data_IF_189614818732
#
_entry.id   IF_189614818732
#
_cell.length_a   1.000
_cell.length_b   1.000
_cell.length_c   1.000
_cell.angle_alpha   90.00
_cell.angle_beta   90.00
_cell.angle_gamma   90.00
#
_symmetry.space_group_name_H-M   'P 1'
#
loop_
_entity.id
_entity.type
_entity.pdbx_description
1 polymer ?
#
# COMPACT_ATOMS: atom_id res chain seq x y z
N UNK A 1 7.19 2.25 -10.71
CA UNK A 1 6.72 1.32 -10.34
C UNK A 1 7.36 0.18 -11.08
N UNK A 2 8.65 -0.66 -10.42
CA UNK A 2 9.43 -1.35 -10.70
C UNK A 2 8.97 -2.78 -10.87
N UNK A 3 9.33 -3.67 -11.62
CA UNK A 3 9.64 -5.19 -11.58
C UNK A 3 10.13 -5.80 -10.82
N UNK A 4 10.07 -6.49 -9.62
CA UNK A 4 11.14 -7.18 -8.71
C UNK A 4 10.84 -8.88 -9.21
N UNK A 5 12.12 -9.00 -9.30
CA UNK A 5 12.60 -10.39 -9.68
C UNK A 5 13.48 -10.98 -8.50
N UNK A 6 12.76 -12.10 -7.95
CA UNK A 6 13.74 -12.97 -6.99
C UNK A 6 14.37 -13.90 -7.97
N UNK A 7 15.67 -14.15 -7.74
CA UNK A 7 16.42 -15.05 -8.73
C UNK A 7 17.65 -15.59 -8.32
N UNK A 8 17.99 -16.71 -8.22
CA UNK A 8 19.00 -17.58 -7.94
C UNK A 8 20.25 -17.59 -8.79
N UNK A 9 19.92 -17.58 -10.01
CA UNK A 9 20.82 -17.72 -11.32
C UNK A 9 20.72 -16.30 -12.20
N UNK A 10 19.80 -15.56 -11.78
CA UNK A 10 19.68 -14.30 -12.79
C UNK A 10 18.56 -14.83 -14.00
N UNK A 11 17.97 -15.80 -14.22
CA UNK A 11 17.47 -16.43 -14.95
C UNK A 11 15.78 -15.39 -15.41
N UNK A 12 15.40 -15.48 -14.39
CA UNK A 12 14.27 -14.49 -14.44
C UNK A 12 14.33 -12.88 -14.97
N UNK A 13 15.57 -12.68 -14.06
CA UNK A 13 15.97 -11.31 -14.47
C UNK A 13 16.30 -11.12 -15.96
N UNK A 14 16.79 -12.04 -16.95
CA UNK A 14 17.17 -11.70 -18.24
C UNK A 14 16.02 -12.07 -18.68
N UNK A 15 15.06 -13.02 -18.50
CA UNK A 15 13.84 -13.34 -19.17
C UNK A 15 12.58 -12.04 -18.88
N UNK A 16 12.08 -10.97 -17.87
CA UNK A 16 12.22 -10.07 -17.73
C UNK A 16 12.44 -9.06 -18.44
N UNK A 17 14.12 -9.10 -18.46
CA UNK A 17 14.90 -7.58 -19.04
C UNK A 17 14.60 -7.95 -20.74
N UNK A 18 14.42 -9.24 -21.22
CA UNK A 18 14.35 -9.01 -23.17
C UNK A 18 12.94 -8.43 -23.14
N UNK A 19 12.22 -8.27 -22.57
CA UNK A 19 11.15 -7.73 -23.59
C UNK A 19 11.18 -5.88 -23.03
N UNK A 20 11.88 -5.70 -22.61
CA UNK A 20 12.64 -4.30 -22.76
C UNK A 20 11.68 -2.97 -22.12
N UNK A 21 11.12 -3.66 -20.83
CA UNK A 21 9.75 -2.96 -19.92
C UNK A 21 10.21 -1.68 -19.83
N UNK A 22 9.15 -0.77 -19.65
CA UNK A 22 9.76 0.89 -19.36
C UNK A 22 9.53 1.06 -17.94
N UNK A 23 9.61 -0.10 -17.17
CA UNK A 23 9.58 0.27 -15.54
C UNK A 23 10.77 -0.50 -15.29
N UNK A 24 11.95 -0.20 -14.55
CA UNK A 24 13.04 -0.64 -14.26
C UNK A 24 12.70 -1.81 -13.85
N UNK A 25 13.80 -2.74 -13.96
CA UNK A 25 14.20 -4.43 -13.40
C UNK A 25 14.61 -4.46 -11.90
N UNK A 26 14.12 -4.88 -11.04
CA UNK A 26 14.91 -4.71 -9.60
C UNK A 26 14.98 -6.32 -9.46
N UNK A 27 16.20 -6.89 -9.41
CA UNK A 27 16.14 -8.30 -9.41
C UNK A 27 17.31 -8.28 -8.03
N UNK A 28 16.26 -8.81 -6.99
CA UNK A 28 16.83 -9.40 -5.43
C UNK A 28 17.46 -11.11 -5.84
N UNK A 29 18.77 -11.13 -5.10
CA UNK A 29 19.67 -12.52 -5.61
C UNK A 29 20.46 -12.71 -4.13
N UNK A 30 20.20 -13.64 -3.56
CA UNK A 30 21.28 -13.85 -2.82
C UNK A 30 23.02 -13.99 -2.98
N UNK A 31 23.44 -14.04 -4.49
CA UNK A 31 24.60 -14.52 -4.74
C UNK A 31 24.89 -12.87 -5.52
N UNK A 32 26.50 -12.87 -4.69
CA UNK A 32 26.92 -11.53 -4.94
C UNK A 32 27.62 -11.89 -6.34
N UNK A 33 28.13 -13.25 -6.64
CA UNK A 33 28.40 -13.40 -8.19
C UNK A 33 27.26 -13.18 -9.22
N UNK A 34 26.52 -13.31 -9.05
CA UNK A 34 24.91 -13.18 -10.17
C UNK A 34 24.67 -11.90 -9.75
N UNK A 35 24.39 -11.04 -9.01
CA UNK A 35 24.55 -9.99 -8.65
C UNK A 35 25.68 -8.93 -9.57
N UNK A 36 26.84 -9.14 -9.50
CA UNK A 36 27.96 -8.38 -10.49
C UNK A 36 27.25 -9.11 -12.31
N UNK A 37 26.88 -10.35 -12.25
CA UNK A 37 26.67 -10.90 -13.70
C UNK A 37 25.48 -9.92 -14.13
N UNK A 38 24.44 -9.81 -13.80
CA UNK A 38 23.53 -8.96 -13.81
C UNK A 38 23.33 -7.62 -14.00
N UNK A 39 24.66 -7.05 -13.38
CA UNK A 39 24.70 -4.95 -13.46
C UNK A 39 25.07 -5.20 -14.81
N UNK A 40 25.22 -6.20 -15.99
CA UNK A 40 25.69 -5.82 -17.36
C UNK A 40 24.41 -6.26 -18.21
N UNK A 41 23.22 -6.52 -17.65
CA UNK A 41 22.02 -6.44 -18.53
C UNK A 41 21.10 -5.31 -18.24
N UNK A 42 20.92 -5.23 -19.17
CA UNK A 42 20.13 -4.17 -19.83
C UNK A 42 18.98 -3.83 -18.84
N UNK A 43 18.64 -2.54 -18.00
CA UNK A 43 17.61 -1.89 -17.72
C UNK A 43 17.42 -2.28 -15.78
N UNK A 44 18.09 -3.08 -15.44
CA UNK A 44 18.57 -3.94 -14.37
C UNK A 44 19.23 -3.32 -13.42
N UNK A 45 18.28 -3.36 -12.07
CA UNK A 45 18.94 -3.11 -10.88
C UNK A 45 19.17 -4.12 -9.62
N UNK A 46 20.29 -4.71 -9.45
CA UNK A 46 20.66 -5.93 -8.72
C UNK A 46 20.49 -5.37 -7.21
N UNK A 47 19.58 -6.10 -6.29
CA UNK A 47 19.45 -5.89 -4.52
C UNK A 47 20.61 -7.55 -4.20
N UNK A 48 21.04 -7.38 -2.92
CA UNK A 48 21.93 -8.61 -2.10
C UNK A 48 20.66 -8.90 -1.21
N UNK A 49 20.01 -10.01 -1.07
CA UNK A 49 18.98 -10.16 -0.10
C UNK A 49 19.50 -11.18 0.42
N UNK A 50 19.00 -11.65 1.59
CA UNK A 50 19.27 -12.82 2.71
C UNK A 50 18.30 -14.13 1.81
N UNK A 51 18.60 -15.56 2.46
CA UNK A 51 18.17 -16.68 1.81
C UNK A 51 16.66 -16.20 2.56
N UNK A 52 15.44 -16.86 2.14
CA UNK A 52 14.07 -17.24 2.29
C UNK A 52 13.45 -18.46 2.34
N UNK A 53 12.40 -18.53 3.64
CA UNK A 53 12.27 -19.89 4.33
C UNK A 53 10.65 -19.89 2.85
N UNK A 54 9.91 -18.82 2.95
CA UNK A 54 9.01 -19.31 1.86
C UNK A 54 8.60 -17.75 0.97
N UNK A 55 7.49 -18.40 -0.06
CA UNK A 55 7.31 -17.63 -1.00
C UNK A 55 6.37 -16.26 -0.67
N UNK A 56 6.16 -15.83 0.73
CA UNK A 56 5.58 -14.64 0.95
C UNK A 56 7.15 -13.47 2.05
N UNK A 57 8.15 -14.27 2.21
CA UNK A 57 9.28 -13.97 2.52
C UNK A 57 10.00 -13.53 1.44
N UNK A 58 9.78 -13.50 0.60
CA UNK A 58 10.49 -13.58 -0.54
C UNK A 58 10.13 -12.11 -0.78
N UNK A 59 8.69 -12.18 -1.07
CA UNK A 59 8.12 -11.01 -1.65
C UNK A 59 8.92 -9.86 -0.50
N UNK A 60 8.69 -10.22 1.02
CA UNK A 60 8.80 -8.88 1.92
C UNK A 60 10.43 -8.52 2.09
N UNK A 61 11.01 -9.58 1.67
CA UNK A 61 12.59 -9.28 1.91
C UNK A 61 13.01 -8.65 0.76
N UNK A 62 12.32 -8.85 -0.86
CA UNK A 62 12.91 -8.05 -1.69
C UNK A 62 12.23 -6.56 -2.22
N UNK A 63 10.81 -6.50 -1.51
CA UNK A 63 10.56 -5.07 -1.25
C UNK A 63 11.12 -4.22 0.05
N UNK A 64 11.68 -5.02 1.27
CA UNK A 64 11.95 -3.62 2.10
C UNK A 64 13.65 -3.49 1.32
N UNK A 65 14.58 -4.63 0.51
CA UNK A 65 15.72 -4.14 0.11
C UNK A 65 15.53 -3.24 -0.71
N UNK A 66 14.76 -3.07 -1.92
CA UNK A 66 14.45 -2.53 -2.65
C UNK A 66 14.04 -0.82 -2.40
N UNK A 67 13.05 -0.95 -1.77
CA UNK A 67 12.90 0.24 -1.08
C UNK A 67 14.37 1.09 0.22
N UNK A 68 15.25 0.01 0.79
CA UNK A 68 16.33 0.56 1.81
C UNK A 68 17.14 1.53 0.16
N UNK A 69 17.26 0.31 -1.09
CA UNK A 69 18.48 1.18 -2.30
C UNK A 69 17.68 2.10 -2.51
N UNK A 70 16.60 2.53 -2.68
CA UNK A 70 15.83 3.91 -2.92
C UNK A 70 15.64 3.64 -4.84
N UNK A 71 15.17 2.13 -4.80
CA UNK A 71 14.79 1.72 -5.94
C UNK A 71 13.38 2.21 -6.72
N UNK A 72 12.67 1.82 -5.37
CA UNK A 72 11.29 1.85 -5.24
C UNK A 72 10.54 2.92 -3.94
N UNK A 73 9.55 3.22 -4.22
CA UNK A 73 9.06 4.56 -2.77
C UNK A 73 7.83 3.87 -2.33
N UNK A 74 7.33 4.03 -1.25
CA UNK A 74 6.43 3.92 -0.53
C UNK A 74 5.33 4.07 -1.80
N UNK A 75 3.85 3.64 -1.83
CA UNK A 75 2.78 4.14 -2.41
C UNK A 75 3.19 3.70 -4.04
N UNK A 76 3.72 3.35 -4.26
CA UNK A 76 4.17 2.47 -5.73
C UNK A 76 3.46 1.52 -5.99
N UNK A 77 3.10 0.86 -7.09
CA UNK A 77 2.41 -0.45 -7.68
C UNK A 77 4.15 -0.87 -7.92
N UNK A 78 4.01 -2.50 -7.79
CA UNK A 78 5.19 -3.15 -8.17
C UNK A 78 4.63 -4.84 -8.86
N UNK A 79 5.32 -4.96 -9.81
CA UNK A 79 5.08 -6.48 -10.12
C UNK A 79 6.47 -7.00 -9.35
N UNK A 80 5.68 -8.60 -8.68
CA UNK A 80 7.18 -9.16 -8.48
C UNK A 80 7.17 -10.50 -9.28
N UNK A 81 7.92 -11.13 -10.04
CA UNK A 81 8.15 -12.51 -10.48
C UNK A 81 8.96 -13.39 -9.88
N UNK A 82 8.85 -14.79 -9.67
CA UNK A 82 9.99 -15.54 -9.20
C UNK A 82 9.43 -17.03 -9.55
N UNK A 83 11.00 -17.90 -9.41
CA UNK A 83 10.75 -19.14 -9.39
C UNK A 83 10.60 -20.02 -8.59
N UNK A 84 8.72 -20.61 -8.01
CA UNK A 84 8.83 -20.98 -6.71
C UNK A 84 9.06 -22.82 -6.93
N UNK A 85 9.44 -23.65 -6.03
CA UNK A 85 10.41 -23.04 -4.83
C UNK A 85 11.51 -22.23 -5.37
N UNK A 86 12.22 -21.44 -4.18
CA UNK A 86 13.34 -20.87 -4.08
C UNK A 86 14.71 -21.28 -3.61
N UNK A 87 15.67 -20.55 -4.36
CA UNK A 87 16.65 -21.91 -4.38
C UNK A 87 16.93 -22.54 -5.47
N UNK A 88 15.62 -23.04 -6.24
CA UNK A 88 15.78 -24.23 -7.48
C UNK A 88 15.86 -23.40 -8.70
N UNK A 89 16.74 -23.48 -9.63
CA UNK A 89 16.87 -23.01 -10.70
C UNK A 89 15.85 -23.76 -11.77
N UNK A 90 15.19 -23.01 -12.34
CA UNK A 90 14.21 -23.29 -13.53
C UNK A 90 13.78 -23.21 -14.10
N UNK A 91 12.88 -22.34 -13.63
CA UNK A 91 11.12 -21.79 -13.68
C UNK A 91 11.00 -20.48 -13.16
N UNK A 92 10.29 -20.01 -14.12
CA UNK A 92 9.61 -18.42 -13.15
C UNK A 92 8.05 -18.53 -13.29
N UNK A 93 7.33 -18.93 -12.26
CA UNK A 93 6.15 -19.36 -12.17
C UNK A 93 5.37 -18.70 -11.33
N UNK A 94 5.69 -17.81 -10.38
CA UNK A 94 5.21 -16.75 -9.85
C UNK A 94 4.89 -15.10 -10.60
N UNK A 95 3.65 -14.65 -10.42
CA UNK A 95 3.67 -12.96 -11.03
C UNK A 95 2.19 -12.58 -9.66
N UNK A 96 2.95 -11.33 -9.06
CA UNK A 96 2.06 -10.76 -7.94
C UNK A 96 2.35 -9.30 -8.10
N UNK A 97 1.00 -8.66 -8.17
CA UNK A 97 0.99 -7.55 -8.22
C UNK A 97 0.76 -6.59 -6.83
N UNK A 98 1.51 -5.78 -6.25
CA UNK A 98 1.75 -5.49 -5.20
C UNK A 98 1.93 -4.02 -5.07
N UNK A 99 0.92 -3.26 -3.58
CA UNK A 99 1.38 -2.09 -3.78
C UNK A 99 1.83 -2.01 -2.46
N UNK A 100 3.79 -0.97 -2.74
CA UNK A 100 4.81 -0.68 -1.69
C UNK A 100 3.86 -0.08 -0.27
N UNK A 101 3.84 -0.37 0.81
CA UNK A 101 2.97 0.63 1.84
C UNK A 101 2.51 -0.34 2.55
N UNK A 102 3.22 0.01 4.15
CA UNK A 102 2.01 -0.31 5.23
C UNK A 102 0.52 -0.18 5.43
N UNK A 103 0.41 -1.07 5.54
CA UNK A 103 -1.13 -1.28 5.97
C UNK A 103 -1.45 -1.05 7.56
N UNK A 104 -1.77 0.03 7.30
CA UNK A 104 -1.96 0.65 8.86
C UNK A 104 -3.61 0.28 9.42
N UNK A 105 -4.36 -0.04 8.92
CA UNK A 105 -5.80 -0.07 8.77
C UNK A 105 -6.46 -1.16 7.91
N UNK A 106 -7.29 -1.97 8.68
CA UNK A 106 -8.11 -2.29 7.64
C UNK A 106 -9.53 -2.65 8.35
N UNK A 107 -10.60 -2.20 7.02
CA UNK A 107 -12.31 -1.99 7.79
C UNK A 107 -13.03 -2.14 6.88
N UNK A 108 -14.10 -1.94 6.88
CA UNK A 108 -15.11 -1.70 5.28
C UNK A 108 -15.27 -0.70 4.52
N UNK A 109 -14.60 -0.95 3.18
CA UNK A 109 -14.73 0.30 2.72
C UNK A 109 -16.27 0.49 2.25
N UNK A 110 -16.49 1.65 1.98
CA UNK A 110 -17.46 2.04 1.15
C UNK A 110 -17.28 3.24 0.09
N UNK A 111 -18.14 2.96 -1.00
CA UNK A 111 -17.34 3.77 -2.10
C UNK A 111 -16.54 3.20 -3.08
N UNK A 112 -15.70 3.96 -4.45
CA UNK A 112 -15.28 3.27 -5.47
C UNK A 112 -13.63 3.76 -5.20
N UNK A 113 -13.55 4.84 -4.52
CA UNK A 113 -12.71 6.32 -4.56
C UNK A 113 -11.62 6.04 -3.69
N UNK A 114 -10.01 6.32 -4.01
CA UNK A 114 -9.38 6.71 -3.30
C UNK A 114 -9.20 7.86 -2.75
N UNK A 115 -8.87 8.16 -1.75
CA UNK A 115 -8.65 9.68 -0.94
C UNK A 115 -6.85 9.59 0.16
N UNK A 116 -6.23 10.72 -0.72
CA UNK A 116 -5.05 10.75 0.30
C UNK A 116 -5.05 12.25 1.42
N UNK A 117 -4.98 12.26 2.27
CA UNK A 117 -5.09 13.50 3.49
C UNK A 117 -4.44 13.10 4.38
N UNK A 118 -4.92 14.51 5.06
CA UNK A 118 -4.32 14.36 6.30
C UNK A 118 -4.94 14.13 7.30
N UNK A 119 -4.83 13.28 8.52
CA UNK A 119 -5.44 12.83 9.22
C UNK A 119 -5.80 14.29 10.31
N UNK A 120 -7.45 13.77 10.50
CA UNK A 120 -8.03 14.86 11.88
C UNK A 120 -9.03 14.17 12.84
N UNK A 121 -8.51 13.70 13.55
CA UNK A 121 -9.29 12.50 14.75
C UNK A 121 -9.82 13.75 15.73
N UNK A 122 -11.45 13.59 15.70
CA UNK A 122 -12.65 14.03 16.01
C UNK A 122 -12.98 13.05 16.98
N UNK A 123 -12.56 13.70 18.80
CA UNK A 123 -13.12 12.72 19.74
C UNK A 123 -14.73 13.65 20.19
N UNK A 124 -15.20 13.01 21.19
CA UNK A 124 -16.93 13.32 21.37
C UNK A 124 -16.21 14.93 22.35
N UNK A 125 -16.04 15.11 22.55
CA UNK A 125 -15.94 16.27 23.35
C UNK A 125 -15.30 17.51 22.66
N UNK A 126 -14.99 17.66 21.42
CA UNK A 126 -14.27 18.48 20.62
C UNK A 126 -15.25 19.20 19.93
N UNK A 127 -15.55 20.41 20.43
CA UNK A 127 -16.76 21.74 19.87
C UNK A 127 -15.97 22.42 18.40
N UNK A 128 -14.68 22.65 17.99
CA UNK A 128 -14.18 23.15 17.54
C UNK A 128 -12.86 22.87 16.53
N UNK A 129 -12.96 22.09 15.71
CA UNK A 129 -11.78 21.25 14.88
C UNK A 129 -12.00 22.15 13.40
N UNK A 130 -10.88 22.50 13.41
CA UNK A 130 -10.66 22.83 11.51
C UNK A 130 -10.16 21.68 10.65
N UNK A 131 -11.19 21.59 10.19
CA UNK A 131 -11.35 20.10 8.57
C UNK A 131 -11.58 21.01 7.09
N UNK A 132 -10.94 20.85 6.60
CA UNK A 132 -10.92 21.03 4.73
C UNK A 132 -10.99 19.79 4.14
N UNK A 133 -11.73 20.02 2.69
CA UNK A 133 -11.94 19.44 1.93
C UNK A 133 -10.48 18.73 1.18
N UNK A 134 -9.19 18.69 2.07
CA UNK A 134 -7.79 17.62 2.07
C UNK A 134 -7.65 17.05 3.17
N UNK A 135 -8.42 17.22 4.23
CA UNK A 135 -8.40 16.33 5.98
C UNK A 135 -9.24 14.93 5.40
N UNK A 136 -8.98 14.19 6.35
CA UNK A 136 -9.42 12.58 6.56
C UNK A 136 -10.17 12.83 8.18
N UNK A 137 -11.46 12.82 8.10
CA UNK A 137 -11.90 12.67 9.47
C UNK A 137 -12.05 10.92 9.93
N UNK A 138 -11.11 11.00 10.93
CA UNK A 138 -11.48 9.91 11.65
C UNK A 138 -12.26 9.61 13.25
N UNK A 139 -13.20 9.11 13.38
CA UNK A 139 -14.04 9.43 14.98
C UNK A 139 -14.36 8.09 15.21
N UNK A 140 -14.59 7.50 16.48
CA UNK A 140 -15.45 6.28 16.75
C UNK A 140 -16.32 6.22 16.21
N UNK A 141 -17.77 7.23 15.98
CA UNK A 141 -18.79 7.04 15.72
C UNK A 141 -19.54 8.09 14.90
N UNK A 142 -20.62 8.20 14.11
CA UNK A 142 -21.06 9.20 13.76
C UNK A 142 -22.48 9.30 13.95
N UNK A 143 -23.13 10.44 14.21
CA UNK A 143 -24.23 10.82 15.03
C UNK A 143 -24.78 12.48 13.95
N UNK A 144 -25.65 13.09 13.86
CA UNK A 144 -26.35 14.51 13.29
C UNK A 144 -25.39 15.72 13.53
N UNK A 145 -23.86 15.32 14.73
CA UNK A 145 -23.35 16.70 15.14
C UNK A 145 -22.05 16.56 14.68
N UNK A 146 -22.22 15.50 13.87
CA UNK A 146 -20.70 15.16 13.19
C UNK A 146 -21.15 15.51 11.53
N UNK A 147 -22.05 15.92 10.94
CA UNK A 147 -22.58 15.75 9.52
C UNK A 147 -21.50 17.40 8.99
N UNK A 148 -21.52 18.31 9.42
CA UNK A 148 -20.78 19.26 8.80
C UNK A 148 -19.46 19.21 8.71
N UNK A 149 -18.92 18.61 9.70
CA UNK A 149 -17.46 17.62 9.67
C UNK A 149 -17.53 17.14 8.91
N UNK A 150 -18.02 15.69 8.64
CA UNK A 150 -18.00 14.68 6.95
C UNK A 150 -18.22 15.37 5.60
N UNK A 151 -19.59 16.98 5.96
CA UNK A 151 -19.43 17.34 4.57
C UNK A 151 -18.14 17.95 3.99
N UNK A 152 -17.65 18.84 5.01
CA UNK A 152 -16.14 19.44 4.53
C UNK A 152 -15.27 18.54 4.56
N UNK A 153 -14.45 17.41 5.08
CA UNK A 153 -14.14 16.49 5.17
C UNK A 153 -13.59 15.97 3.47
N UNK A 154 -12.38 15.83 3.20
CA UNK A 154 -12.11 14.91 1.98
C UNK A 154 -12.82 13.18 1.71
N UNK A 155 -12.73 12.77 2.96
CA UNK A 155 -12.52 11.44 3.18
C UNK A 155 -13.27 11.10 4.90
N UNK A 156 -14.20 9.77 5.17
CA UNK A 156 -13.93 9.72 6.69
C UNK A 156 -13.59 8.16 6.77
N UNK A 157 -13.21 8.01 8.26
CA UNK A 157 -12.91 6.85 8.73
C UNK A 157 -13.39 6.33 10.41
N UNK A 158 -14.29 5.20 10.47
CA UNK A 158 -14.68 5.19 11.60
C UNK A 158 -14.61 4.11 12.72
N UNK A 159 -14.31 3.78 13.85
CA UNK A 159 -14.08 2.88 14.31
C UNK A 159 -14.70 1.48 14.30
N UNK A 160 -16.01 1.93 14.29
CA UNK A 160 -17.64 1.64 14.71
C UNK A 160 -18.59 1.54 13.25
N UNK A 161 -19.53 0.58 13.30
CA UNK A 161 -19.98 0.93 12.28
C UNK A 161 -20.09 -0.26 11.07
N UNK A 162 -21.38 -0.06 10.19
CA UNK A 162 -20.88 -1.13 8.84
C UNK A 162 -21.52 -1.09 7.48
N UNK A 163 -21.82 -1.46 6.77
CA UNK A 163 -22.42 -1.01 5.25
C UNK A 163 -23.94 -0.49 5.26
N UNK A 164 -24.14 -0.44 6.81
CA UNK A 164 -25.74 0.39 6.63
C UNK A 164 -25.52 1.44 7.72
N UNK A 165 -24.67 1.58 8.58
CA UNK A 165 -24.27 2.49 9.72
C UNK A 165 -24.45 3.80 8.94
N UNK A 166 -24.90 4.76 9.94
CA UNK A 166 -24.90 6.00 9.80
C UNK A 166 -23.45 6.79 8.59
N UNK A 167 -22.40 6.40 9.20
CA UNK A 167 -21.29 6.70 8.49
C UNK A 167 -20.64 5.90 6.84
N UNK A 168 -21.56 5.11 6.78
CA UNK A 168 -21.95 4.46 5.48
C UNK A 168 -22.67 5.29 4.41
N UNK A 169 -23.94 5.33 5.02
CA UNK A 169 -24.71 6.18 4.52
C UNK A 169 -24.25 7.48 3.90
N UNK A 170 -24.10 8.19 5.24
CA UNK A 170 -23.23 9.44 4.64
C UNK A 170 -22.58 9.94 3.67
N UNK A 171 -21.77 8.68 4.23
CA UNK A 171 -20.07 9.21 3.03
C UNK A 171 -20.56 8.90 1.54
N UNK A 172 -21.56 7.76 1.58
CA UNK A 172 -21.85 7.22 0.39
C UNK A 172 -22.44 8.10 -0.48
N UNK A 173 -23.45 8.92 -0.09
CA UNK A 173 -24.36 9.91 -0.50
C UNK A 173 -23.88 10.95 -0.74
N UNK A 174 -22.80 11.42 0.17
CA UNK A 174 -22.24 12.85 0.08
C UNK A 174 -20.70 12.65 -0.83
N UNK A 175 -20.60 11.10 -1.72
CA UNK A 175 -19.20 10.92 -2.90
C UNK A 175 -18.31 10.72 -2.35
N UNK A 176 -18.20 11.12 -0.79
CA UNK A 176 -16.80 10.73 0.04
C UNK A 176 -16.09 9.15 0.41
N UNK A 177 -14.80 8.97 0.07
CA UNK A 177 -14.48 7.80 0.37
C UNK A 177 -14.20 7.39 1.83
N UNK A 178 -15.12 6.34 2.23
CA UNK A 178 -14.98 6.37 3.65
C UNK A 178 -14.90 4.48 4.21
N UNK A 179 -14.27 4.45 4.97
CA UNK A 179 -14.13 3.22 5.60
C UNK A 179 -14.59 3.17 6.90
N UNK A 180 -15.64 2.05 7.57
CA UNK A 180 -16.17 1.83 8.35
C UNK A 180 -15.64 0.38 9.28
N UNK A 181 -16.11 0.29 10.58
CA UNK A 181 -15.61 -0.90 11.53
C UNK A 181 -13.98 -0.69 11.63
N UNK A 182 -12.64 0.45 11.05
CA UNK A 182 -11.24 0.56 11.55
C UNK A 182 -11.00 0.81 12.71
N UNK A 183 -11.43 -1.03 13.34
CA UNK A 183 -11.18 -1.01 14.37
C UNK A 183 -10.18 -0.56 14.97
N UNK A 184 -10.03 0.53 16.13
CA UNK A 184 -8.91 0.89 16.76
C UNK A 184 -8.33 2.36 16.05
N UNK A 185 -8.60 3.05 15.17
CA UNK A 185 -8.27 3.75 14.08
C UNK A 185 -8.14 5.08 14.96
N UNK A 186 -8.20 5.32 16.49
CA UNK A 186 -8.41 6.73 16.54
C UNK A 186 -7.07 6.31 17.19
N UNK A 187 -7.02 5.63 17.64
CA UNK A 187 -5.33 5.19 18.84
C UNK A 187 -4.49 4.64 17.80
N UNK A 188 -4.30 4.05 16.44
CA UNK A 188 -3.06 4.03 16.08
C UNK A 188 -2.94 5.17 14.74
N UNK A 189 -3.63 5.77 13.97
CA UNK A 189 -3.74 6.92 12.91
C UNK A 189 -3.31 8.32 14.34
N UNK A 190 -2.84 9.14 14.17
CA UNK A 190 -1.93 10.10 14.58
C UNK A 190 -2.42 11.24 13.71
N UNK A 191 -3.28 12.62 15.04
CA UNK A 191 -3.48 13.47 14.19
C UNK A 191 -2.39 14.21 13.39
N UNK A 192 -2.35 14.50 12.45
CA UNK A 192 -1.54 15.27 11.21
C UNK A 192 -1.07 14.15 10.46
N UNK A 193 -1.22 13.04 10.14
CA UNK A 193 -0.29 11.79 9.58
C UNK A 193 -1.07 12.46 8.41
N UNK A 194 -0.17 11.70 7.10
CA UNK A 194 -0.79 11.50 5.74
C UNK A 194 -0.94 10.02 5.33
N UNK A 195 -2.42 10.13 5.19
CA UNK A 195 -2.44 8.54 4.87
C UNK A 195 -2.88 8.33 3.54
N UNK A 196 -3.50 7.11 3.01
CA UNK A 196 -4.10 7.26 1.91
C UNK A 196 -5.49 5.87 2.44
N UNK A 197 -6.84 6.26 1.65
CA UNK A 197 -7.32 5.54 2.07
C UNK A 197 -7.85 4.68 0.65
N UNK A 198 -8.24 3.52 0.51
CA UNK A 198 -8.99 3.05 -0.32
C UNK A 198 -10.26 2.59 -0.20
N UNK A 199 -11.47 2.93 -0.50
CA UNK A 199 -12.97 2.49 -0.30
C UNK A 199 -13.45 1.81 -0.88
N UNK A 200 -12.73 0.77 -1.87
CA UNK A 200 -12.66 -0.20 -2.79
C UNK A 200 -12.71 -1.33 -1.92
N UNK A 201 -11.31 -1.36 -1.67
CA UNK A 201 -10.66 -2.80 -0.77
C UNK A 201 -10.81 -2.70 1.07
N UNK A 202 -11.36 -1.31 1.39
CA UNK A 202 -10.96 -1.59 2.38
C UNK A 202 -9.80 -1.22 3.61
N UNK A 203 -8.87 -0.44 2.98
CA UNK A 203 -7.65 -0.53 3.07
C UNK A 203 -7.14 0.80 3.41
N UNK A 204 -6.28 0.88 4.50
CA UNK A 204 -5.65 2.04 4.72
C UNK A 204 -4.11 2.03 5.20
N UNK A 205 -3.42 2.81 4.29
CA UNK A 205 -1.92 2.57 3.80
C UNK A 205 -1.18 3.90 4.29
N UNK A 206 -0.13 3.82 5.16
CA UNK A 206 0.89 5.17 5.26
C UNK A 206 1.11 5.76 4.35
N UNK A 207 1.19 6.98 4.36
CA UNK A 207 1.54 7.98 3.75
C UNK A 207 1.00 8.08 2.12
N UNK A 208 1.35 9.31 1.09
CA UNK A 208 0.72 8.93 -0.23
C UNK A 208 1.18 7.66 -0.86
N UNK A 209 -0.07 6.77 -1.47
CA UNK A 209 -0.20 6.35 -2.06
C UNK A 209 -0.91 5.85 -3.07
N UNK A 210 -0.62 5.41 -4.58
CA UNK A 210 -1.44 5.10 -5.44
C UNK A 210 -1.44 3.67 -5.51
N UNK A 211 -3.43 4.03 -5.48
CA UNK A 211 -4.46 2.59 -5.31
C UNK A 211 -5.30 2.75 -6.79
N UNK A 212 -5.63 1.56 -6.67
CA UNK A 212 -5.80 1.06 -8.18
C UNK A 212 -8.07 0.87 -8.26
#
# INVERSE_FOLDING_TARGET
SAIITATASGYTARMVSKFRPKASIIAATTSESVRRKLSLIWGLYSVLTEEADSTDDIVDISVEKALEEGYINRGELIVITAGVPVGITGTTNLIKAHIVGDVILKGVGIGKTSFTGRVVILKNTDKDIEITDKDILVTSFTNKEHIPYIEKAGALITEEGGMTSNAAIVGLNLGKPTIVDAYKATIKLKEGDIITIDSKTGLVYSGETRVL
#
